data_IF_119071900714
#
_entry.id   IF_119071900714
#
_cell.length_a   1.000
_cell.length_b   1.000
_cell.length_c   1.000
_cell.angle_alpha   90.00
_cell.angle_beta   90.00
_cell.angle_gamma   90.00
#
_symmetry.space_group_name_H-M   'P 1'
#
loop_
_entity.id
_entity.type
_entity.pdbx_description
1 polymer ?
#
# COMPACT_ATOMS: atom_id res chain seq x y z
N UNK A 1 35.32 -24.86 25.27
CA UNK A 1 35.93 -26.23 24.55
C UNK A 1 35.56 -27.30 25.51
N UNK A 2 35.06 -27.45 26.56
CA UNK A 2 34.99 -28.99 27.30
C UNK A 2 33.97 -29.54 26.77
N UNK A 3 32.49 -28.53 26.28
CA UNK A 3 30.87 -29.24 26.22
C UNK A 3 31.19 -30.19 25.71
N UNK A 4 31.82 -29.71 24.12
CA UNK A 4 31.80 -30.42 22.94
C UNK A 4 32.66 -31.90 23.14
N UNK A 5 33.43 -32.19 23.50
CA UNK A 5 34.01 -33.34 24.72
C UNK A 5 33.10 -34.42 25.28
N UNK A 6 31.96 -34.09 25.78
CA UNK A 6 30.94 -34.24 26.59
C UNK A 6 29.93 -35.01 25.65
N UNK A 7 29.59 -33.87 24.65
CA UNK A 7 28.58 -34.16 23.39
C UNK A 7 29.20 -35.10 22.48
N UNK A 8 30.60 -35.67 22.32
CA UNK A 8 31.53 -36.59 21.74
C UNK A 8 32.36 -37.68 22.39
N UNK A 9 31.06 -38.04 23.09
CA UNK A 9 31.58 -39.14 24.17
C UNK A 9 30.63 -40.94 23.99
N UNK A 10 31.98 -41.61 24.13
CA UNK A 10 32.15 -42.81 24.17
C UNK A 10 31.95 -43.82 23.52
N UNK A 11 32.37 -44.86 22.64
CA UNK A 11 31.75 -45.48 21.79
C UNK A 11 31.49 -47.01 22.90
N UNK A 12 30.83 -46.72 23.27
CA UNK A 12 30.30 -47.77 24.21
C UNK A 12 28.80 -48.26 24.75
N UNK A 13 28.45 -47.24 24.21
CA UNK A 13 27.01 -46.77 24.61
C UNK A 13 26.10 -46.15 23.42
N UNK A 14 26.05 -47.53 22.12
CA UNK A 14 24.95 -46.68 20.64
C UNK A 14 23.82 -46.58 21.17
N UNK A 15 23.13 -47.65 22.30
CA UNK A 15 21.78 -46.68 22.47
C UNK A 15 21.72 -45.32 22.81
N UNK A 16 22.48 -44.63 23.36
CA UNK A 16 22.29 -43.49 24.11
C UNK A 16 22.69 -42.80 23.01
N UNK A 17 23.46 -42.96 22.02
CA UNK A 17 24.19 -41.66 21.36
C UNK A 17 22.68 -41.83 20.35
N UNK A 18 22.23 -42.90 19.74
CA UNK A 18 21.15 -42.51 19.20
C UNK A 18 19.39 -41.95 19.65
N UNK A 19 19.15 -41.99 20.90
CA UNK A 19 18.45 -41.01 21.69
C UNK A 19 18.58 -39.67 21.64
N UNK A 20 20.10 -39.46 21.83
CA UNK A 20 20.55 -38.20 21.89
C UNK A 20 20.41 -37.07 20.40
N UNK A 21 20.60 -38.12 19.27
CA UNK A 21 20.31 -37.39 18.19
C UNK A 21 18.98 -37.38 17.70
N UNK A 22 18.08 -38.14 18.50
CA UNK A 22 16.70 -38.14 18.09
C UNK A 22 15.93 -36.98 18.92
N UNK A 23 16.77 -36.37 19.97
CA UNK A 23 16.08 -35.40 20.79
C UNK A 23 16.41 -34.20 20.38
N UNK A 24 17.70 -33.81 19.85
CA UNK A 24 18.21 -33.04 19.59
C UNK A 24 17.43 -32.60 17.94
N UNK A 25 17.27 -33.77 16.97
CA UNK A 25 16.76 -33.64 16.57
C UNK A 25 15.15 -32.98 16.70
N UNK A 26 14.55 -32.97 17.17
CA UNK A 26 12.92 -32.76 18.02
C UNK A 26 12.77 -31.62 18.56
N UNK A 27 13.95 -31.36 19.09
CA UNK A 27 13.78 -30.07 19.53
C UNK A 27 14.33 -28.77 18.88
N UNK A 28 15.60 -29.70 17.64
CA UNK A 28 15.96 -28.48 16.70
C UNK A 28 14.21 -28.23 15.83
N UNK A 29 13.65 -29.69 15.57
CA UNK A 29 12.98 -29.23 14.54
C UNK A 29 11.37 -27.85 14.97
N UNK A 30 11.45 -28.41 16.58
CA UNK A 30 10.10 -27.71 17.27
C UNK A 30 10.53 -25.89 17.69
N UNK A 31 11.90 -25.72 17.87
CA UNK A 31 12.10 -24.50 17.47
C UNK A 31 12.27 -23.92 16.30
N UNK A 32 12.94 -24.50 15.26
CA UNK A 32 12.74 -23.97 14.00
C UNK A 32 11.18 -23.35 14.17
N UNK A 33 10.54 -24.08 13.60
CA UNK A 33 8.73 -24.00 13.59
C UNK A 33 8.36 -22.91 14.55
N UNK A 34 8.66 -22.63 15.59
CA UNK A 34 8.69 -21.23 16.29
C UNK A 34 9.17 -19.91 15.73
N UNK A 35 10.39 -20.31 15.45
CA UNK A 35 11.30 -19.48 14.73
C UNK A 35 10.64 -18.37 13.43
N UNK A 36 10.10 -19.65 12.59
CA UNK A 36 9.72 -19.78 11.46
C UNK A 36 8.21 -18.77 11.33
N UNK A 37 7.00 -19.50 12.26
CA UNK A 37 6.07 -18.59 12.64
C UNK A 37 6.45 -17.32 12.95
N UNK A 38 7.16 -17.33 13.64
CA UNK A 38 7.15 -15.81 14.66
C UNK A 38 7.90 -14.88 13.38
N UNK A 39 8.61 -15.31 12.36
CA UNK A 39 9.24 -14.70 10.87
C UNK A 39 8.46 -14.38 10.33
N UNK A 40 7.31 -15.13 9.97
CA UNK A 40 6.37 -14.92 9.10
C UNK A 40 5.44 -13.96 9.53
N UNK A 41 5.07 -13.78 10.78
CA UNK A 41 3.72 -13.37 11.55
C UNK A 41 4.28 -11.98 11.90
N UNK A 42 5.68 -11.87 11.90
CA UNK A 42 6.26 -10.08 12.10
C UNK A 42 6.75 -9.29 11.04
N UNK A 43 6.85 -10.31 10.29
CA UNK A 43 7.01 -10.08 8.81
C UNK A 43 5.93 -9.43 8.12
N UNK A 44 4.30 -10.35 8.08
CA UNK A 44 4.02 -9.96 7.55
C UNK A 44 3.16 -8.67 8.28
N UNK A 45 3.21 -8.91 9.87
CA UNK A 45 2.71 -7.06 10.60
C UNK A 45 2.97 -6.20 9.97
N UNK A 46 4.86 -6.45 9.84
CA UNK A 46 5.52 -4.67 9.45
C UNK A 46 4.86 -4.58 8.15
N UNK A 47 4.55 -5.31 7.20
CA UNK A 47 4.10 -5.17 5.53
C UNK A 47 2.78 -4.76 5.74
N UNK A 48 1.77 -5.01 6.49
CA UNK A 48 0.42 -4.82 6.59
C UNK A 48 0.06 -3.02 7.25
N UNK A 49 1.34 -3.05 8.44
CA UNK A 49 1.41 -1.54 9.10
C UNK A 49 1.74 -0.98 8.08
N UNK A 50 2.56 -1.03 7.31
CA UNK A 50 3.74 -0.18 6.36
C UNK A 50 2.75 0.31 5.22
N UNK A 51 1.95 -0.42 4.75
CA UNK A 51 1.05 -0.32 3.62
C UNK A 51 -0.11 0.09 4.36
N UNK A 52 -1.03 -0.08 5.41
CA UNK A 52 -1.37 0.02 6.18
C UNK A 52 -1.56 2.04 6.31
N UNK A 53 -0.96 2.45 6.99
CA UNK A 53 -0.52 3.36 7.94
C UNK A 53 0.15 4.14 6.68
N UNK A 54 0.94 3.92 5.75
CA UNK A 54 1.85 4.92 4.80
C UNK A 54 0.70 5.45 3.71
N UNK A 55 -0.25 4.32 3.42
CA UNK A 55 -1.06 5.08 1.87
C UNK A 55 -2.16 6.54 2.34
N UNK A 56 -2.75 6.04 3.71
CA UNK A 56 -3.55 6.88 4.08
C UNK A 56 -3.64 7.76 5.26
N UNK A 57 -4.15 9.53 5.07
CA UNK A 57 -3.51 10.29 5.83
C UNK A 57 -4.35 9.85 7.53
N UNK A 58 -3.39 10.03 8.62
CA UNK A 58 -4.13 9.39 10.11
C UNK A 58 -5.53 10.16 10.13
N UNK A 59 -5.21 11.21 9.82
CA UNK A 59 -6.65 12.30 9.94
C UNK A 59 -7.33 12.36 8.53
N UNK A 60 -8.36 12.50 8.74
CA UNK A 60 -9.06 12.94 7.31
C UNK A 60 -10.21 14.13 7.94
N UNK A 61 -10.09 14.94 7.19
CA UNK A 61 -11.53 16.44 7.29
C UNK A 61 -12.02 16.57 6.24
N UNK A 62 -13.49 15.82 6.81
CA UNK A 62 -14.60 16.16 5.44
C UNK A 62 -15.27 17.09 6.06
N UNK A 63 -16.13 17.69 5.23
CA UNK A 63 -17.35 18.64 4.72
C UNK A 63 -18.59 17.69 4.96
N UNK A 64 -19.99 18.16 5.34
CA UNK A 64 -21.34 17.32 5.53
C UNK A 64 -21.76 17.28 4.09
N UNK A 65 -21.31 18.00 3.52
CA UNK A 65 -21.89 18.48 1.69
C UNK A 65 -20.89 18.27 0.93
N UNK A 66 -19.82 17.60 1.60
CA UNK A 66 -18.57 17.15 0.06
C UNK A 66 -18.11 18.34 -0.53
N UNK A 67 -18.37 19.47 -0.56
CA UNK A 67 -17.94 20.76 -1.24
C UNK A 67 -16.99 21.40 -0.01
N UNK A 68 -15.74 21.27 0.14
CA UNK A 68 -15.03 22.10 1.03
C UNK A 68 -14.41 23.39 -0.23
N UNK A 69 -14.72 24.83 0.17
CA UNK A 69 -14.34 26.13 -0.91
C UNK A 69 -13.25 26.37 -0.35
N UNK A 70 -13.48 26.26 0.97
CA UNK A 70 -11.90 27.18 1.87
C UNK A 70 -10.67 25.71 2.03
N UNK A 71 -10.64 24.91 1.47
CA UNK A 71 -9.94 23.92 1.71
C UNK A 71 -8.17 24.45 1.85
N UNK A 72 -7.74 25.53 1.50
CA UNK A 72 -6.11 26.03 1.30
C UNK A 72 -6.23 27.02 2.52
N UNK A 73 -7.48 27.53 3.26
CA UNK A 73 -7.27 28.38 4.42
C UNK A 73 -7.51 27.04 5.42
N UNK A 74 -8.35 26.22 5.53
CA UNK A 74 -8.52 25.26 6.59
C UNK A 74 -6.97 24.40 6.81
N UNK A 75 -6.08 24.24 5.85
CA UNK A 75 -5.58 23.17 5.28
C UNK A 75 -3.64 24.15 6.26
N UNK A 76 -4.08 25.32 6.02
CA UNK A 76 -3.27 26.36 6.69
C UNK A 76 -3.43 26.35 8.09
N UNK A 77 -4.78 26.38 8.70
CA UNK A 77 -4.69 26.36 10.23
C UNK A 77 -4.45 25.08 10.42
N UNK A 78 -5.07 23.82 10.00
CA UNK A 78 -5.05 23.00 10.29
C UNK A 78 -2.98 22.66 10.46
N UNK A 79 -2.55 22.95 9.50
CA UNK A 79 -0.30 22.61 9.73
C UNK A 79 -0.35 23.06 10.87
N UNK A 80 -1.09 23.91 11.57
CA UNK A 80 -0.17 24.95 12.48
C UNK A 80 -0.37 24.43 13.99
N UNK A 81 -1.42 23.40 13.94
CA UNK A 81 -1.78 22.31 15.39
C UNK A 81 -0.79 21.96 15.83
N UNK A 82 -0.03 21.92 16.76
CA UNK A 82 1.06 20.62 17.39
C UNK A 82 0.83 19.64 16.99
N UNK A 83 1.39 18.82 16.41
CA UNK A 83 1.22 17.24 16.23
C UNK A 83 1.11 16.92 14.60
N UNK A 84 0.89 18.14 14.16
CA UNK A 84 0.51 18.03 12.94
C UNK A 84 2.07 17.94 11.50
N UNK A 85 2.10 16.77 10.63
CA UNK A 85 3.43 16.78 10.24
C UNK A 85 2.89 17.06 9.40
N UNK A 86 1.99 17.16 8.30
CA UNK A 86 1.85 17.32 6.73
C UNK A 86 0.31 17.15 6.55
N UNK A 87 -0.22 18.48 6.12
CA UNK A 87 -1.55 18.24 5.15
C UNK A 87 -1.39 18.39 3.70
N UNK A 88 -2.43 17.67 3.43
CA UNK A 88 -2.62 17.50 2.12
C UNK A 88 -4.35 17.53 1.63
N UNK A 89 -4.10 18.47 0.89
CA UNK A 89 -5.86 18.37 0.45
C UNK A 89 -6.01 17.33 -0.91
N UNK A 90 -7.34 16.47 -0.82
CA UNK A 90 -7.34 15.67 -1.61
C UNK A 90 -8.82 15.58 -2.26
N UNK A 91 -9.37 15.51 -3.38
CA UNK A 91 -10.60 14.90 -4.15
C UNK A 91 -10.37 13.71 -4.58
N UNK A 92 -11.61 12.47 -3.87
CA UNK A 92 -11.61 11.47 -3.88
C UNK A 92 -13.23 11.08 -4.50
N UNK A 93 -13.25 10.66 -5.89
CA UNK A 93 -14.40 10.11 -6.44
C UNK A 93 -14.34 8.80 -6.89
N UNK A 94 -15.32 8.17 -7.13
CA UNK A 94 -15.69 6.80 -7.87
C UNK A 94 -15.73 6.69 -9.17
N UNK A 95 -15.29 6.23 -10.11
CA UNK A 95 -15.13 6.48 -11.65
C UNK A 95 -15.71 4.54 -12.14
N UNK A 96 -16.07 5.11 -13.74
CA UNK A 96 -15.41 4.05 -14.11
C UNK A 96 -14.44 4.09 -15.35
N UNK A 97 -13.44 3.56 -15.38
CA UNK A 97 -12.33 4.14 -16.21
C UNK A 97 -12.80 2.82 -17.38
N UNK A 98 -12.46 3.27 -18.72
CA UNK A 98 -12.76 2.43 -19.67
C UNK A 98 -11.49 3.07 -20.24
N UNK A 99 -10.96 1.39 -21.45
CA UNK A 99 -9.92 1.45 -22.06
C UNK A 99 -10.02 0.07 -23.15
N UNK A 100 -9.99 0.51 -24.18
CA UNK A 100 -10.18 -0.65 -25.26
C UNK A 100 -11.16 -1.50 -25.32
N UNK A 101 -12.17 -0.99 -25.07
CA UNK A 101 -13.12 -2.06 -24.84
C UNK A 101 -13.66 -2.94 -23.57
N UNK A 102 -12.75 -2.57 -22.61
CA UNK A 102 -12.80 -2.75 -20.97
C UNK A 102 -13.02 -2.07 -20.34
N UNK A 103 -13.92 -2.12 -19.40
CA UNK A 103 -14.03 -1.16 -18.08
C UNK A 103 -14.48 -1.51 -17.10
N UNK A 104 -13.63 -1.13 -16.09
CA UNK A 104 -13.32 -1.25 -14.39
C UNK A 104 -13.99 -0.01 -13.83
N UNK A 105 -14.50 -0.52 -12.67
CA UNK A 105 -14.32 0.66 -11.53
C UNK A 105 -13.11 0.74 -10.69
N UNK A 106 -13.12 2.16 -10.81
CA UNK A 106 -12.07 2.75 -10.10
C UNK A 106 -12.62 4.02 -8.99
N UNK A 107 -11.19 4.25 -8.22
CA UNK A 107 -11.57 5.40 -7.27
C UNK A 107 -10.36 6.36 -7.84
N UNK A 108 -10.71 7.61 -8.14
CA UNK A 108 -9.69 8.42 -8.56
C UNK A 108 -9.44 9.38 -7.11
N UNK A 109 -8.11 9.97 -7.10
CA UNK A 109 -7.48 10.58 -6.29
C UNK A 109 -6.75 11.51 -6.53
N UNK A 110 -7.47 12.76 -6.73
CA UNK A 110 -7.06 14.04 -7.31
C UNK A 110 -5.97 14.90 -6.17
N UNK A 111 -5.15 15.15 -6.28
CA UNK A 111 -4.07 15.69 -6.08
C UNK A 111 -3.07 16.67 -6.33
N UNK A 112 -2.74 17.92 -5.63
CA UNK A 112 -1.82 18.58 -6.31
C UNK A 112 0.00 18.05 -7.22
N UNK A 113 0.41 18.74 -7.71
CA UNK A 113 1.17 18.07 -8.22
C UNK A 113 2.56 18.53 -6.77
N UNK A 114 2.47 19.38 -6.17
CA UNK A 114 3.53 19.71 -5.15
C UNK A 114 3.41 18.76 -3.87
N UNK A 115 1.84 18.24 -4.10
CA UNK A 115 1.66 17.49 -2.89
C UNK A 115 1.66 15.92 -2.97
N UNK A 116 1.18 15.51 -4.23
CA UNK A 116 2.12 13.92 -4.89
C UNK A 116 3.71 14.03 -4.94
N UNK A 117 4.05 14.75 -4.83
CA UNK A 117 6.00 14.87 -4.89
C UNK A 117 6.29 14.31 -3.51
N UNK A 118 5.30 15.16 -2.49
CA UNK A 118 5.80 14.87 -0.96
C UNK A 118 5.61 13.72 -0.73
N UNK A 119 4.99 12.36 -0.96
CA UNK A 119 4.32 11.47 -0.68
C UNK A 119 5.14 10.12 -1.15
N UNK A 120 6.17 10.06 -0.32
CA UNK A 120 7.39 9.52 -1.01
C UNK A 120 7.13 7.87 -1.29
N UNK A 121 5.81 7.38 -0.70
CA UNK A 121 5.33 6.12 -1.19
C UNK A 121 4.78 5.84 -2.49
N UNK A 122 4.39 7.24 -3.09
CA UNK A 122 4.16 6.91 -4.74
C UNK A 122 5.07 6.86 -5.03
N UNK A 123 5.94 8.12 -5.23
CA UNK A 123 7.15 8.56 -6.02
C UNK A 123 8.08 7.20 -5.84
N UNK A 124 8.64 6.55 -4.90
CA UNK A 124 9.11 5.41 -4.67
C UNK A 124 8.57 4.35 -5.15
N UNK A 125 7.46 4.18 -5.81
CA UNK A 125 7.13 3.42 -6.16
C UNK A 125 6.05 3.13 -7.74
N UNK A 126 6.71 3.92 -8.22
CA UNK A 126 6.66 4.38 -9.65
C UNK A 126 7.50 3.50 -10.84
N UNK A 127 6.60 2.72 -11.32
CA UNK A 127 7.50 1.19 -12.45
C UNK A 127 7.84 1.74 -13.45
N UNK A 128 7.27 2.62 -14.01
CA UNK A 128 7.73 3.69 -15.76
C UNK A 128 6.55 4.77 -15.66
N UNK A 129 7.21 5.36 -15.98
CA UNK A 129 7.20 7.28 -16.58
C UNK A 129 7.63 8.14 -15.93
N UNK A 130 7.17 9.01 -15.81
CA UNK A 130 7.62 10.40 -14.41
C UNK A 130 5.99 10.96 -13.89
N UNK A 131 6.38 11.77 -13.06
CA UNK A 131 5.48 13.08 -12.81
C UNK A 131 5.46 13.80 -13.25
N UNK A 132 6.66 14.02 -14.38
CA UNK A 132 6.85 15.56 -15.37
C UNK A 132 5.54 15.97 -15.58
N UNK A 133 5.14 15.23 -16.24
CA UNK A 133 3.79 15.27 -17.32
C UNK A 133 1.87 15.30 -16.03
N UNK A 134 2.28 15.03 -15.08
CA UNK A 134 1.46 15.28 -14.06
C UNK A 134 0.51 16.51 -14.16
N UNK A 135 -0.52 16.41 -14.63
CA UNK A 135 -1.50 17.77 -14.34
C UNK A 135 -1.34 18.85 -15.51
N UNK A 136 -0.35 18.17 -16.77
CA UNK A 136 -0.28 18.68 -18.05
C UNK A 136 -1.26 17.93 -18.99
N UNK A 137 -1.99 18.38 -19.89
CA UNK A 137 -2.90 17.66 -20.49
C UNK A 137 -3.03 16.49 -20.55
N UNK A 138 -3.70 16.17 -19.25
CA UNK A 138 -4.51 15.14 -18.75
C UNK A 138 -3.44 14.50 -18.48
N UNK A 139 -2.56 14.12 -18.25
CA UNK A 139 -1.21 13.50 -17.25
C UNK A 139 -1.97 12.61 -16.54
N UNK A 140 -2.23 11.46 -16.03
CA UNK A 140 -1.99 10.84 -14.62
C UNK A 140 -1.50 9.75 -14.03
N UNK A 141 -1.76 9.80 -12.98
CA UNK A 141 -0.77 8.53 -12.55
C UNK A 141 -1.48 6.99 -11.90
N UNK A 142 -1.92 5.84 -12.68
CA UNK A 142 -2.28 4.57 -12.94
C UNK A 142 -1.63 3.31 -12.07
N UNK A 143 -2.42 2.62 -10.96
CA UNK A 143 -1.88 1.83 -10.70
C UNK A 143 -1.53 0.49 -11.32
N UNK A 144 -0.54 -0.01 -11.47
CA UNK A 144 0.04 -1.68 -11.94
C UNK A 144 -0.80 -2.50 -12.41
N UNK A 145 -1.87 -2.81 -11.32
CA UNK A 145 -2.74 -3.51 -11.53
C UNK A 145 -3.90 -2.99 -12.55
N UNK A 146 -4.02 -1.99 -11.94
CA UNK A 146 -5.39 -1.44 -12.98
C UNK A 146 -5.01 -1.21 -14.44
N UNK A 147 -3.67 -0.85 -14.74
CA UNK A 147 -2.99 -0.61 -16.32
C UNK A 147 -3.03 -2.23 -16.43
N UNK A 148 -2.99 -2.87 -15.81
CA UNK A 148 -2.60 -4.29 -16.84
C UNK A 148 -3.98 -5.18 -17.16
N UNK A 149 -5.04 -4.90 -15.80
CA UNK A 149 -6.32 -5.21 -16.31
C UNK A 149 -6.68 -4.31 -17.54
N UNK A 150 -6.98 -3.07 -17.93
CA UNK A 150 -6.66 -2.45 -18.81
C UNK A 150 -6.26 -2.28 -20.05
N UNK A 151 -5.02 -3.40 -20.25
CA UNK A 151 -4.28 -3.29 -20.88
C UNK A 151 -3.48 -2.07 -21.63
N UNK A 152 -3.27 -0.95 -20.69
CA UNK A 152 -2.58 0.27 -21.33
C UNK A 152 -1.27 0.54 -20.84
N UNK A 153 -0.48 1.36 -21.86
CA UNK A 153 0.46 1.44 -21.63
C UNK A 153 0.89 3.10 -21.36
N UNK A 154 1.89 3.52 -20.98
CA UNK A 154 2.07 4.71 -20.90
C UNK A 154 2.15 5.64 -22.66
N UNK A 155 1.40 6.76 -22.36
CA UNK A 155 0.92 7.25 -23.81
C UNK A 155 -0.63 6.94 -23.98
N UNK A 156 -1.21 5.95 -23.85
CA UNK A 156 -2.35 5.41 -24.18
C UNK A 156 -3.63 6.64 -23.41
N UNK A 157 -4.32 6.36 -24.42
CA UNK A 157 -5.86 7.51 -23.72
C UNK A 157 -6.46 6.18 -22.80
N UNK A 158 -7.23 6.86 -21.79
CA UNK A 158 -8.14 6.50 -21.35
C UNK A 158 -9.20 7.30 -20.95
N UNK A 159 -10.47 6.76 -20.66
CA UNK A 159 -11.66 7.86 -20.45
C UNK A 159 -12.29 7.15 -19.24
N UNK A 160 -12.56 8.10 -17.78
CA UNK A 160 -13.42 8.11 -17.19
C UNK A 160 -14.53 8.91 -17.29
N UNK A 161 -15.78 8.19 -16.50
CA UNK A 161 -16.77 8.35 -16.62
C UNK A 161 -17.41 8.36 -14.99
N UNK A 162 -17.75 9.29 -14.71
CA UNK A 162 -18.06 9.68 -13.23
C UNK A 162 -19.74 9.16 -13.48
N UNK A 163 -20.01 8.06 -12.33
CA UNK A 163 -21.68 7.41 -12.71
C UNK A 163 -22.65 9.43 -11.57
N UNK A 164 -21.61 10.27 -10.96
CA UNK A 164 -22.23 11.13 -10.17
C UNK A 164 -22.87 12.31 -11.18
N UNK A 165 -23.48 11.76 -12.36
CA UNK A 165 -24.16 13.20 -13.50
C UNK A 165 -25.28 13.54 -12.20
N UNK A 166 -25.10 14.96 -12.71
CA UNK A 166 -26.44 15.71 -11.59
C UNK A 166 -27.84 14.86 -12.02
N UNK A 167 -28.74 14.20 -11.42
CA UNK A 167 -29.91 14.15 -11.47
C UNK A 167 -30.59 15.62 -11.90
N UNK A 168 -30.87 15.11 -13.12
CA UNK A 168 -32.33 15.41 -13.73
C UNK A 168 -33.11 14.94 -13.64
N UNK A 169 -34.08 15.89 -13.87
CA UNK A 169 -35.95 14.84 -13.97
C UNK A 169 -35.83 13.90 -15.41
N UNK A 170 -34.83 14.37 -16.31
CA UNK A 170 -35.25 13.24 -17.64
C UNK A 170 -33.80 11.89 -17.23
N UNK A 171 -32.83 12.14 -15.95
CA UNK A 171 -32.26 10.81 -15.64
C UNK A 171 -31.26 11.86 -15.14
N UNK A 172 -29.54 10.23 -15.18
CA UNK A 172 -28.56 11.10 -14.81
C UNK A 172 -27.93 11.65 -16.38
N UNK A 173 -27.49 12.86 -16.40
CA UNK A 173 -26.62 13.48 -17.26
C UNK A 173 -25.16 13.40 -17.66
N UNK A 174 -24.05 12.42 -18.07
CA UNK A 174 -23.42 11.94 -17.48
C UNK A 174 -21.79 13.39 -17.76
#
# INVERSE_FOLDING_TARGET
MMAFRYLRARRQEGFISVITWFSLLGICLGVATLIIVMSVMNGFRQELLTRILGLNGHMSVYTSDGKMQDFDTVGARVQTLAGVVSVTPMIEGQVMVTARGVAQGAVVRAFRKADLEKRNIVVKNIIQGSLDDYGRDGGLVIGSRLAQKLGVSIGDKITLISPKGTVTAFGTVP
#
